data_IF_169989633715
#
_entry.id   IF_169989633715
#
_cell.length_a   1.000
_cell.length_b   1.000
_cell.length_c   1.000
_cell.angle_alpha   90.00
_cell.angle_beta   90.00
_cell.angle_gamma   90.00
#
_symmetry.space_group_name_H-M   'P 1'
#
loop_
_entity.id
_entity.type
_entity.pdbx_description
1 polymer ?
#
# COMPACT_ATOMS: atom_id res chain seq x y z
N UNK A 1 6.90 18.98 3.86
CA UNK A 1 6.01 17.73 3.00
C UNK A 1 5.42 16.44 3.57
N UNK A 2 4.60 16.49 4.59
CA UNK A 2 4.13 15.26 5.19
C UNK A 2 3.97 14.03 4.09
N UNK A 3 4.60 13.19 3.78
CA UNK A 3 3.90 12.22 2.50
C UNK A 3 3.31 10.55 2.95
N UNK A 4 2.69 9.65 2.63
CA UNK A 4 2.65 8.88 2.31
C UNK A 4 3.65 7.40 1.60
N UNK A 5 4.28 6.53 1.80
CA UNK A 5 4.93 6.20 0.87
C UNK A 5 4.27 4.74 0.92
N UNK A 6 3.67 4.09 -0.24
CA UNK A 6 3.26 2.34 0.06
C UNK A 6 4.41 1.79 -0.91
N UNK A 7 4.74 0.66 -0.06
CA UNK A 7 6.21 -0.41 -1.02
C UNK A 7 5.12 -1.22 -1.27
N UNK A 8 5.80 -2.00 -2.22
CA UNK A 8 5.15 -3.28 -2.97
C UNK A 8 6.69 -3.77 -2.93
N UNK A 9 6.54 -5.12 -2.70
CA UNK A 9 8.01 -5.91 -2.31
C UNK A 9 7.33 -7.44 -3.08
N UNK A 10 8.22 -7.93 -3.81
CA UNK A 10 8.18 -9.55 -4.05
C UNK A 10 8.22 -10.47 -3.00
N UNK A 11 8.10 -11.78 -2.43
CA UNK A 11 8.10 -12.43 -2.10
C UNK A 11 8.03 -13.60 -2.49
N UNK A 12 8.81 -14.63 -1.75
CA UNK A 12 8.97 -15.82 -2.62
C UNK A 12 6.87 -16.90 -2.64
N UNK A 13 6.29 -16.20 -2.30
CA UNK A 13 4.76 -16.81 -2.22
C UNK A 13 3.83 -15.54 -2.32
N UNK A 14 4.44 -14.36 -3.24
CA UNK A 14 3.44 -12.99 -3.77
C UNK A 14 3.84 -11.76 -2.79
N UNK A 15 2.99 -10.64 -3.06
CA UNK A 15 3.55 -9.50 -2.74
C UNK A 15 3.27 -9.05 -1.40
N UNK A 16 4.24 -8.45 -0.57
CA UNK A 16 3.88 -7.76 0.92
C UNK A 16 3.47 -6.68 0.17
N UNK A 17 2.87 -6.06 0.76
CA UNK A 17 2.74 -4.39 1.11
C UNK A 17 2.52 -3.95 2.04
N UNK A 18 3.49 -2.51 2.16
CA UNK A 18 3.60 -1.78 3.17
C UNK A 18 3.43 -0.09 3.33
N UNK A 19 2.50 0.26 4.29
CA UNK A 19 2.56 1.83 4.06
C UNK A 19 2.98 2.41 4.97
N UNK A 20 3.85 3.60 5.01
CA UNK A 20 5.03 3.98 5.84
C UNK A 20 4.62 5.52 5.72
N UNK A 21 4.24 6.23 6.87
CA UNK A 21 4.93 7.87 7.10
C UNK A 21 6.01 8.39 6.60
N UNK A 22 6.16 9.13 5.84
CA UNK A 22 7.88 9.99 5.83
C UNK A 22 7.54 11.35 5.90
N UNK A 23 7.81 12.49 7.28
CA UNK A 23 7.58 13.00 7.50
C UNK A 23 9.59 13.99 7.34
N UNK A 24 9.04 15.12 7.01
CA UNK A 24 9.99 16.15 6.65
C UNK A 24 10.36 17.18 7.96
N UNK A 25 11.34 17.73 8.20
CA UNK A 25 11.61 19.12 9.03
C UNK A 25 10.86 19.90 8.89
N UNK A 26 9.40 20.40 9.86
CA UNK A 26 8.95 21.56 9.50
C UNK A 26 7.42 21.17 9.26
N UNK A 27 6.75 19.77 9.23
CA UNK A 27 5.52 19.10 9.20
C UNK A 27 5.32 19.30 10.51
N UNK A 28 3.40 20.36 10.25
CA UNK A 28 3.01 20.63 12.23
C UNK A 28 3.22 19.03 12.46
N UNK A 29 2.50 19.25 13.71
CA UNK A 29 1.95 17.73 14.56
C UNK A 29 0.63 17.38 13.84
N UNK A 30 -0.01 18.16 14.12
CA UNK A 30 -1.24 17.74 13.15
C UNK A 30 -1.32 17.26 12.00
N UNK A 31 -0.60 17.52 10.90
CA UNK A 31 0.07 17.09 9.69
C UNK A 31 0.76 15.63 9.61
N UNK A 32 1.38 15.55 11.32
CA UNK A 32 2.15 13.78 10.94
C UNK A 32 1.11 12.80 11.71
N UNK A 33 0.27 13.15 12.71
CA UNK A 33 -0.39 12.93 13.45
C UNK A 33 -1.77 12.36 11.98
N UNK A 34 -2.61 13.29 11.54
CA UNK A 34 -3.22 12.52 10.20
C UNK A 34 -2.62 11.82 9.37
N UNK A 35 -1.45 12.18 8.94
CA UNK A 35 -0.58 11.10 7.91
C UNK A 35 -0.42 9.54 8.59
N UNK A 36 0.33 9.67 9.51
CA UNK A 36 -0.17 7.75 10.54
C UNK A 36 -0.90 7.45 10.75
N UNK A 37 -2.25 8.07 11.23
CA UNK A 37 -3.54 7.32 10.91
C UNK A 37 -4.16 7.34 9.82
N UNK A 38 -3.67 7.86 8.85
CA UNK A 38 -4.01 7.51 7.30
C UNK A 38 -3.24 6.48 6.27
N UNK A 39 -1.97 6.58 6.84
CA UNK A 39 -0.98 5.53 6.51
C UNK A 39 -1.64 4.20 6.96
N UNK A 40 -1.64 4.07 8.31
CA UNK A 40 -2.66 3.06 8.90
C UNK A 40 -3.55 2.22 8.45
N UNK A 41 -4.48 3.04 8.58
CA UNK A 41 -6.05 2.99 7.30
C UNK A 41 -5.46 2.39 5.91
N UNK A 42 -4.78 3.04 4.97
CA UNK A 42 -4.30 2.35 3.71
C UNK A 42 -3.87 1.52 3.72
N UNK A 43 -3.03 0.55 4.86
CA UNK A 43 -2.55 -0.17 4.82
C UNK A 43 -3.54 -1.22 4.72
N UNK A 44 -4.60 -1.62 4.94
CA UNK A 44 -5.50 -3.00 4.45
C UNK A 44 -6.08 -2.63 3.23
N UNK A 45 -6.91 -1.24 2.61
CA UNK A 45 -7.26 -1.39 1.44
C UNK A 45 -6.34 -1.38 0.18
N UNK A 46 -5.10 -1.19 0.27
CA UNK A 46 -4.16 -0.87 -0.95
C UNK A 46 -3.74 -2.65 -0.71
N UNK A 47 -3.86 -3.39 0.36
CA UNK A 47 -3.24 -5.07 0.49
C UNK A 47 -4.41 -5.22 -0.03
N UNK A 48 -5.55 -5.54 0.05
CA UNK A 48 -6.97 -5.58 -0.43
C UNK A 48 -6.58 -5.16 -1.77
N UNK A 49 -6.25 -4.45 -2.90
CA UNK A 49 -5.98 -4.13 -4.05
C UNK A 49 -5.15 -4.76 -4.64
N UNK A 50 -4.05 -4.67 -4.18
CA UNK A 50 -3.20 -5.31 -4.47
C UNK A 50 -3.05 -7.09 -4.96
N UNK A 51 -3.83 -7.78 -3.74
CA UNK A 51 -4.07 -9.06 -4.04
C UNK A 51 -5.01 -9.17 -5.30
N UNK A 52 -6.25 -8.25 -5.19
CA UNK A 52 -6.84 -8.36 -6.20
C UNK A 52 -6.14 -8.19 -7.99
N UNK A 53 -5.31 -7.42 -7.63
CA UNK A 53 -4.34 -7.18 -8.77
C UNK A 53 -4.11 -8.24 -9.05
N UNK A 54 -3.43 -8.84 -8.24
CA UNK A 54 -1.86 -9.85 -8.16
C UNK A 54 -3.14 -11.33 -9.32
N UNK A 55 -4.55 -11.23 -8.39
CA UNK A 55 -5.34 -12.45 -8.90
C UNK A 55 -5.84 -12.42 -10.37
N UNK A 56 -5.99 -11.11 -10.75
CA UNK A 56 -6.36 -10.79 -11.69
C UNK A 56 -5.11 -10.80 -13.12
N UNK A 57 -4.21 -10.73 -12.70
CA UNK A 57 -2.70 -10.93 -13.54
C UNK A 57 -2.40 -12.31 -13.54
N UNK A 58 -2.92 -13.02 -12.34
CA UNK A 58 -2.43 -14.74 -12.53
C UNK A 58 -3.72 -15.14 -13.82
N UNK A 59 -4.92 -14.69 -13.40
CA UNK A 59 -5.87 -14.90 -14.00
C UNK A 59 -6.27 -14.57 -15.63
N UNK A 60 -5.27 -13.98 -16.13
CA UNK A 60 -5.08 -13.63 -17.46
C UNK A 60 -4.56 -14.75 -18.38
N UNK A 61 -4.27 -16.31 -17.98
CA UNK A 61 -4.63 -17.24 -18.89
C UNK A 61 -5.38 -18.21 -18.17
N UNK A 62 -6.47 -18.13 -18.24
CA UNK A 62 -7.57 -19.08 -18.80
C UNK A 62 -8.58 -18.27 -19.72
N UNK A 63 -9.05 -18.58 -20.65
CA UNK A 63 -9.95 -18.18 -21.81
C UNK A 63 -10.74 -19.84 -21.44
N UNK A 64 -11.44 -20.30 -21.13
CA UNK A 64 -12.29 -21.53 -21.06
C UNK A 64 -13.79 -21.18 -21.73
N UNK A 65 -13.68 -21.92 -22.91
CA UNK A 65 -15.30 -21.99 -23.33
C UNK A 65 -16.06 -21.65 -22.92
#
# INVERSE_FOLDING_TARGET
>A
MAKIVIYVRDHSRGLSVDCRFEGENGDSELAQRVAIKTAAGLAGHVSVKVNDAVKKSRKGKVNVH
#
